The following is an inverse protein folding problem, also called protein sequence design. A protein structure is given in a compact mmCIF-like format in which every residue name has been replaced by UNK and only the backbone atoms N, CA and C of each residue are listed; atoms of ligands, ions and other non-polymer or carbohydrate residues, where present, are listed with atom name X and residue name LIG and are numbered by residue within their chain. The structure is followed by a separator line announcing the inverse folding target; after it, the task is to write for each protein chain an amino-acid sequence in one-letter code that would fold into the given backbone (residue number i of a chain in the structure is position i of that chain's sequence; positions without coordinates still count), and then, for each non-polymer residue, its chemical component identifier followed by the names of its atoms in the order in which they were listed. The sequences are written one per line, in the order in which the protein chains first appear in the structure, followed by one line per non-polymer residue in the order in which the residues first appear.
data_IF_277817747223
#
_entry.id   IF_277817747223
#
_cell.length_a   1.000
_cell.length_b   1.000
_cell.length_c   1.000
_cell.angle_alpha   90.00
_cell.angle_beta   90.00
_cell.angle_gamma   90.00
#
_symmetry.space_group_name_H-M   'P 1'
#
loop_
_entity.id
_entity.type
_entity.pdbx_description
1 polymer ?
#
# COMPACT_ATOMS: atom_id res chain seq x y z
N UNK A 1 1.45 16.99 -13.99
CA UNK A 1 1.07 15.48 -13.91
C UNK A 1 0.29 15.27 -12.98
N UNK A 2 -0.82 14.49 -12.46
CA UNK A 2 -1.32 13.96 -11.57
C UNK A 2 -0.96 12.44 -11.36
N UNK A 3 -1.70 12.24 -10.09
CA UNK A 3 -1.34 11.16 -9.96
C UNK A 3 -2.60 9.70 -9.29
N UNK A 4 -2.53 8.86 -9.86
CA UNK A 4 -3.72 8.00 -10.52
C UNK A 4 -3.67 6.16 -10.13
N UNK A 5 -4.16 5.80 -9.16
CA UNK A 5 -4.44 4.54 -8.97
C UNK A 5 -4.95 4.26 -10.66
N UNK A 6 -4.48 3.08 -10.98
CA UNK A 6 -4.90 2.08 -12.52
C UNK A 6 -6.21 0.60 -12.28
N UNK A 7 -7.07 1.66 -11.32
CA UNK A 7 -8.07 0.97 -10.75
C UNK A 7 -9.90 1.74 -11.28
N UNK A 8 -10.63 0.55 -11.60
CA UNK A 8 -12.07 1.15 -12.12
C UNK A 8 -12.37 2.46 -10.87
N UNK A 9 -13.48 3.23 -11.41
CA UNK A 9 -14.05 4.19 -10.34
C UNK A 9 -14.57 3.53 -9.48
N UNK A 10 -15.43 2.18 -9.68
CA UNK A 10 -16.58 1.48 -8.82
C UNK A 10 -15.60 0.98 -7.73
N UNK A 11 -14.44 0.85 -7.72
CA UNK A 11 -12.88 0.36 -6.43
C UNK A 11 -13.03 1.35 -5.76
N UNK A 12 -12.40 2.97 -6.89
CA UNK A 12 -11.78 3.81 -6.10
C UNK A 12 -12.77 4.58 -5.22
N UNK A 13 -13.97 4.94 -5.89
CA UNK A 13 -14.85 5.63 -5.17
C UNK A 13 -15.09 5.38 -3.74
N UNK A 14 -14.71 4.14 -3.10
CA UNK A 14 -15.05 3.27 -2.35
C UNK A 14 -14.14 3.65 -0.94
N UNK A 15 -14.30 3.71 0.13
CA UNK A 15 -13.15 3.80 1.23
C UNK A 15 -12.35 2.49 0.79
N UNK A 16 -11.06 2.25 1.94
CA UNK A 16 -10.00 1.65 2.11
C UNK A 16 -10.88 0.58 2.70
N UNK A 17 -11.53 0.86 3.55
CA UNK A 17 -11.80 -0.63 4.55
C UNK A 17 -13.06 -0.98 2.95
N UNK A 18 -13.26 -0.68 2.71
CA UNK A 18 -15.00 -1.23 1.81
C UNK A 18 -13.53 -2.21 0.78
N UNK A 19 -12.59 -1.89 0.64
CA UNK A 19 -11.81 -2.76 -0.20
C UNK A 19 -10.72 -3.46 0.32
N UNK A 20 -10.51 -3.54 1.36
CA UNK A 20 -9.53 -4.46 1.93
C UNK A 20 -9.62 -5.40 1.00
N UNK A 21 -10.42 -6.63 1.02
CA UNK A 21 -10.42 -7.87 0.65
C UNK A 21 -9.95 -7.92 -1.60
N UNK A 22 -10.34 -6.43 -1.88
CA UNK A 22 -9.72 -6.12 -3.02
C UNK A 22 -8.12 -5.73 -3.07
N UNK A 23 -7.41 -5.02 -2.20
CA UNK A 23 -6.00 -4.66 -1.74
C UNK A 23 -5.79 -5.90 -1.96
N UNK A 24 -5.64 -6.77 -0.64
CA UNK A 24 -5.39 -7.91 -0.24
C UNK A 24 -5.54 -8.87 -1.46
N UNK A 25 -6.50 -8.85 -2.19
CA UNK A 25 -6.69 -9.98 -3.79
C UNK A 25 -5.06 -9.43 -4.50
N UNK A 26 -5.10 -8.03 -5.01
CA UNK A 26 -3.67 -7.19 -6.02
C UNK A 26 -2.56 -7.61 -4.90
N UNK A 27 -2.37 -7.59 -3.72
CA UNK A 27 -1.47 -7.66 -2.87
C UNK A 27 -0.68 -9.08 -2.88
N UNK A 28 -1.19 -10.37 -2.74
CA UNK A 28 -1.30 -11.36 -2.92
C UNK A 28 -1.23 -12.06 -4.31
N UNK A 29 -1.27 -11.47 -5.22
CA UNK A 29 -0.79 -11.92 -6.57
C UNK A 29 0.44 -12.30 -6.77
N UNK A 30 0.63 -13.75 -6.95
CA UNK A 30 1.79 -14.21 -6.45
C UNK A 30 2.12 -14.27 -8.58
N UNK A 31 2.49 -13.46 -8.79
CA UNK A 31 3.32 -13.59 -9.95
C UNK A 31 4.83 -12.69 -9.72
N UNK A 32 6.18 -13.48 -10.41
CA UNK A 32 7.44 -12.69 -10.46
C UNK A 32 7.72 -12.04 -11.42
N UNK A 33 7.35 -10.71 -10.65
CA UNK A 33 7.90 -9.24 -11.88
C UNK A 33 9.08 -9.26 -12.11
N UNK A 34 10.15 -9.66 -11.46
CA UNK A 34 11.69 -9.92 -11.99
C UNK A 34 12.30 -8.41 -11.28
N UNK A 35 11.48 -7.40 -10.71
CA UNK A 35 12.12 -6.37 -10.08
C UNK A 35 11.67 -6.59 -8.31
N UNK A 36 12.48 -6.54 -7.85
CA UNK A 36 12.72 -6.21 -6.43
C UNK A 36 12.93 -5.38 -5.44
N UNK A 37 12.14 -4.72 -4.17
CA UNK A 37 12.43 -3.79 -3.73
C UNK A 37 12.05 -4.79 -2.46
N UNK A 38 13.67 -4.70 -1.51
CA UNK A 38 13.75 -4.99 -0.26
C UNK A 38 13.38 -3.78 0.72
N UNK A 39 13.21 -4.56 2.31
CA UNK A 39 13.12 -3.58 3.46
C UNK A 39 14.25 -4.26 4.19
N UNK A 40 15.39 -3.38 4.08
CA UNK A 40 16.67 -3.00 4.53
C UNK A 40 16.52 -3.00 6.28
N UNK A 41 15.82 -3.54 6.88
CA UNK A 41 16.13 -3.97 8.15
C UNK A 41 16.40 -5.82 8.76
N UNK A 42 17.74 -5.25 9.37
CA UNK A 42 17.92 -6.62 10.07
C UNK A 42 16.82 -7.71 11.02
N UNK A 43 15.80 -8.14 10.60
CA UNK A 43 15.01 -8.78 11.19
C UNK A 43 15.36 -9.96 11.26
N UNK A 44 15.83 -10.99 12.03
CA UNK A 44 16.15 -12.39 12.20
C UNK A 44 15.03 -12.98 11.77
N UNK A 45 14.74 -14.01 10.63
CA UNK A 45 14.38 -15.42 10.28
C UNK A 45 12.96 -15.62 10.43
N UNK A 46 12.30 -13.87 10.13
CA UNK A 46 10.54 -14.25 9.63
C UNK A 46 10.58 -14.21 8.73
N UNK A 47 9.27 -15.31 7.92
CA UNK A 47 8.86 -15.12 6.94
C UNK A 47 8.84 -14.16 6.24
N UNK A 48 9.71 -13.67 5.22
CA UNK A 48 9.21 -12.37 3.91
C UNK A 48 7.99 -12.64 3.46
N UNK A 49 7.12 -11.64 3.71
CA UNK A 49 6.31 -11.75 3.12
C UNK A 49 6.52 -10.91 1.53
N UNK A 50 5.94 -10.78 0.69
CA UNK A 50 5.88 -11.01 -0.91
C UNK A 50 4.80 -10.27 -1.18
N UNK A 51 4.66 -8.79 -1.65
CA UNK A 51 3.48 -8.28 -2.19
C UNK A 51 3.53 -7.29 -3.40
N UNK A 52 2.63 -8.16 -4.17
CA UNK A 52 2.42 -6.99 -5.46
C UNK A 52 1.72 -5.75 -5.25
N UNK A 53 2.38 -4.76 -5.69
CA UNK A 53 2.01 -3.04 -5.54
C UNK A 53 0.43 -2.94 -6.43
N UNK A 54 -0.07 -2.12 -5.61
CA UNK A 54 -1.21 -1.66 -6.62
C UNK A 54 -0.57 -0.52 -8.03
N UNK A 55 -1.21 -0.84 -9.15
CA UNK A 55 -0.58 -0.30 -10.33
C UNK A 55 -1.09 1.16 -10.42
N UNK A 56 -0.28 2.11 -10.28
CA UNK A 56 -0.72 3.23 -10.21
C UNK A 56 -0.18 3.83 -11.54
N UNK A 57 0.03 5.16 -11.71
CA UNK A 57 0.95 6.27 -12.56
C UNK A 57 1.09 7.51 -12.23
N UNK A 58 1.95 8.18 -11.88
CA UNK A 58 3.23 7.90 -11.91
C UNK A 58 3.39 6.54 -10.36
N UNK A 59 4.54 5.56 -10.87
CA UNK A 59 4.65 4.75 -9.78
C UNK A 59 3.60 3.20 -9.21
N UNK A 60 3.92 3.69 -8.14
CA UNK A 60 2.98 2.33 -7.25
C UNK A 60 2.29 2.69 -6.17
N UNK A 61 1.69 1.53 -6.10
CA UNK A 61 1.00 1.98 -4.05
C UNK A 61 1.35 0.82 -3.24
N UNK A 62 1.55 0.50 -2.10
CA UNK A 62 1.65 -0.70 -1.41
C UNK A 62 0.46 -0.22 0.19
N UNK A 63 0.05 -1.30 0.33
CA UNK A 63 -0.70 -1.41 1.85
C UNK A 63 -0.14 -2.17 2.62
N UNK A 64 0.54 -1.81 3.51
CA UNK A 64 1.49 -2.87 4.05
C UNK A 64 0.23 -3.66 5.37
N UNK A 65 0.21 -2.35 6.27
CA UNK A 65 -0.33 -3.00 7.48
C UNK A 65 -1.56 -2.18 7.86
N UNK A 66 -2.62 -2.59 8.42
CA UNK A 66 -3.95 -1.89 8.89
C UNK A 66 -3.75 -1.45 10.81
N UNK A 67 -4.07 -0.13 10.73
CA UNK A 67 -4.12 0.08 12.70
C UNK A 67 -5.50 0.07 12.60
N UNK A 68 -6.14 -0.88 13.84
CA UNK A 68 -7.00 -1.13 14.78
C UNK A 68 -7.03 -0.18 15.93
N UNK A 69 -8.27 0.10 16.35
CA UNK A 69 -8.72 1.13 17.19
C UNK A 69 -8.96 -0.40 18.58
N UNK A 70 -7.75 -0.41 19.34
CA UNK A 70 -8.12 -1.42 20.85
C UNK A 70 -9.32 -1.12 21.61
N UNK A 71 -9.62 0.47 21.69
CA UNK A 71 -10.92 0.84 21.86
C UNK A 71 -11.96 0.04 21.56
N UNK A 72 -11.99 0.21 20.17
CA UNK A 72 -13.38 -0.22 19.69
C UNK A 72 -13.46 -2.00 19.71
N UNK A 73 -11.66 -2.66 19.56
CA UNK A 73 -11.49 -3.46 19.94
C UNK A 73 -12.28 -4.23 20.97
N UNK A 74 -11.71 -4.05 22.51
CA UNK A 74 -12.30 -4.28 23.68
C UNK A 74 -13.38 -4.23 23.88
N UNK A 75 -14.55 -3.29 23.17
CA UNK A 75 -15.73 -2.81 23.52
C UNK A 75 -16.77 -3.80 22.56
N UNK A 76 -16.23 -4.46 20.89
CA UNK A 76 -16.79 -5.20 20.36
C UNK A 76 -16.67 -7.09 20.68
N UNK A 77 -15.34 -7.29 21.63
CA UNK A 77 -15.10 -8.46 22.04
C UNK A 77 -16.44 -9.01 22.89
N UNK A 78 -16.96 -10.50 22.21
CA UNK A 78 -17.76 -11.24 22.57
C UNK A 78 -17.98 -11.72 24.20
N UNK A 79 -16.39 -11.04 25.11
CA UNK A 79 -16.54 -11.35 26.70
C UNK A 79 -17.63 -10.61 27.44
N UNK A 80 -17.45 -11.23 28.69
CA UNK A 80 -17.88 -10.63 29.94
C UNK A 80 -17.38 -9.19 30.11
N UNK A 81 -17.48 -8.73 31.17
CA UNK A 81 -16.77 -7.26 31.20
C UNK A 81 -15.98 -7.39 32.14
N UNK A 82 -15.51 -8.63 32.89
CA UNK A 82 -14.31 -8.31 33.95
C UNK A 82 -13.33 -9.13 33.11
N UNK A 83 -13.61 -9.37 31.65
CA UNK A 83 -12.33 -10.04 30.84
C UNK A 83 -11.81 -8.93 29.95
N UNK A 84 -12.89 -8.48 29.74
CA UNK A 84 -12.34 -7.06 28.42
C UNK A 84 -11.93 -6.16 29.65
N UNK A 85 -11.94 -6.50 30.99
CA UNK A 85 -11.07 -4.91 31.59
C UNK A 85 -9.74 -5.89 31.53
N UNK A 86 -9.65 -6.93 31.88
CA UNK A 86 -8.19 -7.48 32.09
C UNK A 86 -7.62 -7.46 30.42
N UNK A 87 -8.12 -7.56 29.24
CA UNK A 87 -7.55 -7.60 28.30
C UNK A 87 -7.05 -5.98 27.68
N UNK A 88 -7.89 -5.35 28.37
CA UNK A 88 -7.81 -3.81 28.05
C UNK A 88 -6.45 -3.76 28.53
N UNK A 89 -6.32 -3.87 30.22
CA UNK A 89 -5.22 -3.54 30.51
C UNK A 89 -4.19 -4.15 29.94
N UNK A 90 -3.67 -5.26 29.51
CA UNK A 90 -2.78 -6.08 28.75
C UNK A 90 -2.56 -5.17 27.73
N UNK A 91 -3.30 -4.89 26.83
CA UNK A 91 -3.39 -3.95 24.94
C UNK A 91 -2.58 -2.96 25.64
N UNK A 92 -2.97 -1.91 26.72
CA UNK A 92 -2.29 -1.14 27.25
C UNK A 92 -0.73 -1.22 27.69
N UNK A 93 -0.19 -2.16 28.17
CA UNK A 93 1.32 -2.54 28.37
C UNK A 93 1.48 -3.10 27.40
N UNK A 94 1.00 -2.82 25.62
CA UNK A 94 2.14 -3.41 24.96
C UNK A 94 1.68 -4.72 24.38
N UNK A 95 0.88 -5.67 24.83
CA UNK A 95 0.46 -6.95 24.57
C UNK A 95 -0.45 -7.29 23.11
N UNK A 96 0.55 -7.83 22.15
CA UNK A 96 -0.08 -8.41 21.13
C UNK A 96 -1.51 -8.59 21.37
N UNK A 97 -2.56 -8.35 20.72
CA UNK A 97 -4.00 -8.67 20.84
C UNK A 97 -4.23 -10.41 20.24
N UNK A 98 -3.80 -11.14 19.11
CA UNK A 98 -3.28 -12.17 19.38
C UNK A 98 -3.05 -12.83 19.91
N UNK A 99 -1.62 -13.01 20.98
CA UNK A 99 -1.18 -13.46 21.97
C UNK A 99 -2.19 -13.54 23.42
N UNK A 100 -2.95 -12.75 23.19
CA UNK A 100 -4.03 -12.69 24.68
C UNK A 100 -5.75 -12.85 24.22
N UNK A 101 -5.72 -13.07 22.61
CA UNK A 101 -7.48 -13.54 22.64
C UNK A 101 -7.40 -14.03 21.89
N UNK A 102 -8.28 -15.00 21.52
CA UNK A 102 -8.42 -16.46 20.84
C UNK A 102 -8.50 -15.82 19.00
N UNK A 103 -8.10 -16.13 18.47
CA UNK A 103 -7.73 -16.17 16.80
C UNK A 103 -8.86 -15.68 16.40
N UNK A 104 -9.74 -17.09 16.43
CA UNK A 104 -11.22 -17.10 15.94
C UNK A 104 -11.86 -15.96 16.02
N UNK A 105 -11.54 -15.61 17.63
CA UNK A 105 -12.66 -14.15 18.00
C UNK A 105 -12.25 -13.22 17.68
N UNK A 106 -10.70 -13.21 17.10
CA UNK A 106 -10.03 -11.71 16.60
C UNK A 106 -10.57 -11.73 15.07
N UNK A 107 -10.74 -12.52 14.38
CA UNK A 107 -11.68 -12.86 13.17
C UNK A 107 -12.71 -12.19 12.97
N UNK A 108 -13.86 -13.31 13.53
CA UNK A 108 -15.29 -12.39 13.78
C UNK A 108 -15.54 -11.01 14.53
N UNK A 109 -14.47 -9.91 14.48
CA UNK A 109 -14.61 -8.66 15.34
C UNK A 109 -13.89 -8.58 13.85
N UNK A 110 -12.86 -8.48 13.41
CA UNK A 110 -12.65 -7.21 12.36
C UNK A 110 -13.73 -8.10 10.75
N UNK A 111 -13.80 -9.05 10.93
CA UNK A 111 -15.16 -9.53 9.79
C UNK A 111 -16.48 -8.15 10.01
N UNK A 112 -17.03 -8.38 11.46
CA UNK A 112 -17.95 -7.99 11.62
C UNK A 112 -18.23 -6.56 11.92
N UNK A 113 -16.97 -6.11 12.16
CA UNK A 113 -17.02 -4.55 12.89
C UNK A 113 -15.77 -3.77 12.25
N UNK A 114 -15.85 -3.35 10.73
CA UNK A 114 -14.62 -3.05 9.60
C UNK A 114 -14.36 -1.21 10.45
N UNK A 115 -15.12 -0.91 11.09
CA UNK A 115 -14.91 0.77 11.44
C UNK A 115 -13.94 0.32 12.76
N UNK A 116 -13.06 -0.82 13.55
CA UNK A 116 -12.15 -1.09 14.15
C UNK A 116 -10.91 -0.53 13.06
N UNK A 117 -10.76 -0.47 12.15
CA UNK A 117 -9.55 -0.53 11.52
C UNK A 117 -9.97 0.84 11.61
N UNK A 118 -9.07 1.90 11.65
CA UNK A 118 -9.02 3.24 11.69
C UNK A 118 -8.32 4.04 10.51
N UNK A 119 -6.87 3.89 10.56
CA UNK A 119 -5.43 4.03 9.67
C UNK A 119 -4.72 2.64 8.61
N UNK A 120 -4.52 2.88 7.75
CA UNK A 120 -3.67 1.79 7.35
C UNK A 120 -2.14 2.76 6.93
N UNK A 121 -0.88 2.22 6.93
CA UNK A 121 0.55 1.97 6.76
C UNK A 121 0.62 1.58 4.77
N UNK A 122 0.65 2.90 4.25
CA UNK A 122 1.17 2.97 3.06
C UNK A 122 2.42 3.40 2.34
N UNK A 123 2.97 2.91 1.28
CA UNK A 123 4.15 3.50 0.38
C UNK A 123 3.76 3.45 -1.12
N UNK A 124 4.31 4.62 -1.68
CA UNK A 124 4.04 5.48 -3.02
C UNK A 124 5.54 4.95 -3.11
N UNK A 125 5.91 4.35 -4.51
CA UNK A 125 6.67 4.22 -4.97
C UNK A 125 6.65 5.43 -6.59
N UNK A 126 7.78 5.88 -6.53
CA UNK A 126 7.52 6.95 -7.60
C UNK A 126 9.36 6.94 -8.39
N UNK A 127 9.03 6.88 -9.86
CA UNK A 127 10.80 6.91 -10.40
C UNK A 127 10.37 8.71 -10.84
N UNK A 128 11.71 8.57 -10.37
CA UNK A 128 12.36 10.12 -11.22
C UNK A 128 13.54 10.10 -11.92
N UNK A 129 13.96 11.09 -12.68
CA UNK A 129 14.98 11.36 -13.16
C UNK A 129 16.33 11.52 -13.01
N UNK A 130 16.33 12.08 -11.83
CA UNK A 130 17.60 12.33 -10.66
C UNK A 130 17.90 12.35 -9.32
N UNK A 131 18.05 12.22 -8.71
CA UNK A 131 18.44 12.23 -7.16
C UNK A 131 17.85 13.76 -6.62
N UNK A 132 16.85 13.88 -5.95
CA UNK A 132 16.70 14.85 -5.36
C UNK A 132 17.19 15.19 -3.74
N UNK A 133 17.61 16.41 -4.32
CA UNK A 133 18.07 16.94 -2.78
C UNK A 133 17.08 16.65 -1.59
N UNK A 134 17.73 15.89 -0.30
CA UNK A 134 17.34 15.31 0.92
C UNK A 134 16.45 16.45 1.08
N UNK A 135 16.89 17.94 1.64
CA UNK A 135 16.37 19.26 1.80
C UNK A 135 14.57 19.78 1.05
N UNK A 136 14.98 19.36 -0.13
CA UNK A 136 13.48 19.41 -0.65
C UNK A 136 12.30 18.20 -0.38
N UNK A 137 13.04 17.43 -0.15
CA UNK A 137 12.08 16.21 0.35
C UNK A 137 11.61 16.14 1.27
N UNK A 138 12.42 16.52 2.51
CA UNK A 138 11.94 16.55 4.23
C UNK A 138 11.04 18.21 4.12
N UNK A 139 11.23 18.96 3.34
CA UNK A 139 9.96 20.06 3.06
C UNK A 139 8.72 19.75 2.94
N UNK A 140 8.81 18.79 1.85
CA UNK A 140 7.57 18.29 1.72
C UNK A 140 6.59 17.16 2.13
N UNK A 141 7.61 16.05 3.35
CA UNK A 141 7.14 15.35 4.17
C UNK A 141 6.48 16.19 5.25
N UNK A 142 7.07 17.12 5.61
CA UNK A 142 6.54 17.72 6.94
C UNK A 142 4.90 18.57 6.50
N UNK A 143 4.91 18.69 5.00
CA UNK A 143 3.54 19.32 5.16
C UNK A 143 2.56 17.99 4.49
N UNK A 144 2.46 17.09 4.61
CA UNK A 144 2.41 15.84 4.20
C UNK A 144 1.81 15.26 5.19
N UNK A 145 0.99 13.94 4.50
CA UNK A 145 0.37 12.55 5.20
C UNK A 145 1.71 11.63 5.36
N UNK A 146 2.54 11.43 4.47
CA UNK A 146 4.49 10.76 4.87
C UNK A 146 5.15 11.54 5.78
N UNK A 147 5.84 10.28 6.56
CA UNK A 147 6.18 10.35 7.75
C UNK A 147 8.24 9.76 7.31
N UNK A 148 8.26 9.13 6.58
CA UNK A 148 9.48 8.04 6.21
C UNK A 148 9.33 8.74 4.28
N UNK A 149 10.93 8.60 4.06
CA UNK A 149 10.89 8.62 2.83
C UNK A 149 12.53 7.70 2.80
N UNK A 150 12.86 7.44 1.57
CA UNK A 150 13.87 6.61 1.29
C UNK A 150 13.92 6.78 -0.66
N UNK A 151 15.17 7.18 -0.96
CA UNK A 151 15.91 7.38 -2.42
C UNK A 151 16.81 6.32 -2.30
N UNK A 152 16.58 5.38 -3.48
CA UNK A 152 17.03 4.31 -4.14
C UNK A 152 17.50 4.65 -5.57
N UNK A 153 18.60 4.48 -5.79
CA UNK A 153 19.50 4.34 -6.89
C UNK A 153 19.49 2.81 -7.63
N UNK A 154 18.35 2.40 -8.58
CA UNK A 154 18.49 0.44 -9.39
C UNK A 154 18.28 0.63 -10.51
N UNK A 155 18.21 -0.41 -10.99
CA UNK A 155 18.15 -0.77 -12.31
C UNK A 155 16.53 -1.01 -11.83
N UNK A 156 15.44 -0.67 -12.86
CA UNK A 156 13.97 -1.09 -12.36
C UNK A 156 13.14 -1.31 -13.89
N UNK A 157 12.15 -2.11 -13.59
CA UNK A 157 11.12 -2.84 -15.25
C UNK A 157 9.62 -1.63 -14.90
N UNK A 158 9.58 -1.47 -15.76
CA UNK A 158 8.15 -0.01 -16.22
C UNK A 158 7.01 -0.29 -17.28
N UNK A 159 6.63 -0.26 -17.19
CA UNK A 159 4.84 0.11 -18.09
C UNK A 159 4.46 1.06 -18.67
N UNK A 160 4.11 1.43 -19.28
CA UNK A 160 3.52 2.61 -20.28
C UNK A 160 2.34 2.49 -19.79
N UNK A 161 1.67 3.85 -18.79
CA UNK A 161 0.61 3.69 -18.12
C UNK A 161 -0.76 3.80 -19.42
N UNK A 162 -0.28 4.18 -20.70
CA UNK A 162 -1.84 4.31 -21.63
C UNK A 162 -2.07 2.97 -21.47
N UNK A 163 -1.03 1.87 -21.80
CA UNK A 163 -1.34 0.33 -22.32
C UNK A 163 -1.84 -0.02 -20.78
N UNK A 164 -1.34 0.30 -19.67
CA UNK A 164 -2.46 -0.31 -18.63
C UNK A 164 -3.80 -0.17 -18.43
N UNK A 165 -4.03 1.37 -18.70
CA UNK A 165 -5.26 1.78 -18.79
C UNK A 165 -5.86 0.84 -19.97
N UNK A 166 -5.63 0.69 -21.35
CA UNK A 166 -6.34 -0.41 -22.21
C UNK A 166 -6.74 -1.83 -21.24
N UNK A 167 -5.76 -2.15 -21.17
CA UNK A 167 -5.74 -3.22 -20.37
C UNK A 167 -7.09 -3.46 -19.04
N UNK A 168 -6.93 -2.23 -18.44
CA UNK A 168 -7.92 -2.01 -17.23
C UNK A 168 -9.49 -1.70 -18.27
N UNK A 169 -9.61 -1.52 -19.11
CA UNK A 169 -10.81 -0.71 -20.15
C UNK A 169 -11.36 -2.31 -20.35
N UNK A 170 -10.40 -3.24 -21.13
CA UNK A 170 -10.66 -4.28 -21.75
C UNK A 170 -11.30 -5.55 -20.91
N UNK A 171 -11.14 -5.32 -19.22
CA UNK A 171 -11.01 -6.49 -17.78
C UNK A 171 -12.35 -6.11 -17.32
N UNK A 172 -13.15 -7.77 -17.28
CA UNK A 172 -14.38 -7.29 -16.65
C UNK A 172 -14.51 -7.61 -14.95
N UNK A 173 -13.19 -8.51 -14.70
CA UNK A 173 -12.71 -8.78 -14.04
C UNK A 173 -11.46 -8.46 -13.16
N UNK A 174 -11.08 -8.44 -12.03
CA UNK A 174 -9.95 -8.32 -11.15
C UNK A 174 -8.97 -9.13 -11.76
N UNK A 175 -9.68 -9.70 -11.14
CA UNK A 175 -8.47 -11.30 -11.44
C UNK A 175 -8.29 -11.08 -13.25
N UNK A 176 -9.18 -11.63 -14.60
CA UNK A 176 -8.31 -10.77 -15.25
C UNK A 176 -7.96 -9.78 -15.70
N UNK A 177 -7.81 -8.75 -15.30
CA UNK A 177 -6.53 -7.76 -15.53
C UNK A 177 -5.63 -8.29 -14.59
N UNK A 178 -5.20 -8.88 -13.57
CA UNK A 178 -3.79 -8.44 -13.04
C UNK A 178 -3.14 -10.14 -14.10
N UNK A 179 -4.07 -10.87 -14.54
CA UNK A 179 -3.44 -11.87 -15.18
C UNK A 179 -3.21 -11.02 -16.71
N UNK A 180 -4.01 -10.33 -17.64
CA UNK A 180 -3.44 -9.64 -18.61
C UNK A 180 -2.08 -9.11 -18.63
N UNK A 181 -2.06 -7.98 -17.16
CA UNK A 181 -1.20 -7.29 -16.77
C UNK A 181 0.09 -8.06 -17.06
N UNK A 182 -0.02 -9.36 -16.46
CA UNK A 182 1.36 -9.82 -16.00
C UNK A 182 1.65 -10.62 -17.83
N UNK A 183 0.95 -11.01 -18.22
CA UNK A 183 1.32 -11.63 -20.40
C UNK A 183 1.52 -10.21 -20.50
N UNK A 184 1.14 -8.93 -20.67
CA UNK A 184 1.97 -7.41 -21.22
C UNK A 184 2.76 -7.28 -20.22
N UNK A 185 3.47 -7.61 -18.91
CA UNK A 185 4.69 -7.35 -18.63
C UNK A 185 5.78 -8.46 -18.94
N UNK A 186 5.61 -9.32 -19.16
CA UNK A 186 6.03 -10.30 -19.91
C UNK A 186 6.80 -10.05 -21.04
N UNK A 187 6.47 -9.55 -21.92
CA UNK A 187 6.51 -9.33 -23.28
C UNK A 187 6.65 -7.60 -23.54
N UNK A 188 6.50 -6.75 -22.79
CA UNK A 188 6.55 -5.01 -23.15
C UNK A 188 6.89 -4.51 -22.07
N UNK A 189 7.44 -5.43 -21.08
CA UNK A 189 8.16 -4.53 -19.61
C UNK A 189 9.24 -3.45 -20.62
N UNK A 190 9.61 -2.25 -20.31
CA UNK A 190 10.59 -1.74 -20.40
C UNK A 190 12.21 -1.60 -19.32
N UNK A 191 12.64 -1.59 -19.11
CA UNK A 191 14.04 -1.22 -18.41
C UNK A 191 14.37 0.48 -18.50
N UNK A 192 14.95 0.36 -17.01
CA UNK A 192 15.55 1.88 -17.06
C UNK A 192 16.43 1.65 -15.57
N UNK A 193 17.72 2.19 -15.59
CA UNK A 193 18.36 2.59 -14.41
C UNK A 193 18.28 4.15 -13.97
N UNK A 194 17.86 4.18 -12.90
CA UNK A 194 17.46 5.53 -12.45
C UNK A 194 17.31 5.53 -10.76
N UNK A 195 16.64 6.53 -10.20
CA UNK A 195 16.12 6.82 -8.61
C UNK A 195 14.24 6.31 -8.84
N UNK A 196 14.38 5.69 -7.61
CA UNK A 196 13.18 5.53 -6.98
C UNK A 196 12.79 6.34 -5.70
N UNK A 197 11.88 6.93 -5.39
CA UNK A 197 11.22 7.89 -4.57
C UNK A 197 10.60 6.84 -3.52
N UNK A 198 10.94 6.37 -2.71
CA UNK A 198 9.73 5.73 -1.38
C UNK A 198 9.13 6.62 -0.64
N UNK A 199 8.14 6.66 -0.70
CA UNK A 199 7.22 7.76 0.57
C UNK A 199 6.03 6.73 1.26
N UNK A 200 6.58 6.91 2.88
CA UNK A 200 5.90 6.44 3.23
C UNK A 200 5.32 6.45 5.08
N UNK A 201 3.62 6.56 5.31
CA UNK A 201 2.92 7.33 6.49
C UNK A 201 1.57 6.58 6.30
N UNK A 202 0.78 6.94 7.45
CA UNK A 202 -0.54 6.37 8.13
C UNK A 202 -1.81 7.69 7.12
N UNK A 203 -2.55 6.64 6.57
CA UNK A 203 -3.26 7.00 6.07
C UNK A 203 -5.46 6.46 6.14
N UNK A 204 -6.01 7.94 6.61
CA UNK A 204 -7.28 6.92 7.06
C UNK A 204 -7.75 5.43 6.30
N UNK A 205 -8.01 4.91 7.01
CA UNK A 205 -8.61 3.54 6.04
C UNK A 205 -10.32 3.92 5.81
N UNK A 206 -10.78 4.78 6.96
CA UNK A 206 -12.53 5.40 5.91
C UNK A 206 -12.40 6.69 4.76
N UNK A 207 -10.82 6.73 4.48
CA UNK A 207 -10.92 8.09 3.25
C UNK A 207 -10.86 6.54 2.17
N UNK A 208 -11.14 7.43 0.91
CA UNK A 208 -11.15 6.31 -0.50
C UNK A 208 -9.77 6.75 -1.08
N UNK A 209 -9.39 5.68 -2.32
CA UNK A 209 -8.66 5.56 -2.86
C UNK A 209 -8.43 7.16 -3.78
N UNK A 210 -9.48 7.57 -3.99
CA UNK A 210 -9.36 8.73 -4.91
C UNK A 210 -9.07 10.02 -4.02
N UNK A 211 -9.32 9.79 -2.60
CA UNK A 211 -8.94 11.16 -1.25
C UNK A 211 -6.97 10.93 -1.52
N UNK A 212 -6.45 9.23 -1.57
CA UNK A 212 -5.49 9.18 -1.39
C UNK A 212 -4.53 9.81 -3.18
N UNK A 213 -5.37 9.44 -4.04
CA UNK A 213 -4.79 10.05 -5.54
C UNK A 213 -4.54 11.81 -5.11
N UNK A 214 -5.26 12.29 -4.77
CA UNK A 214 -5.98 13.74 -4.50
C UNK A 214 -4.71 14.21 -3.61
N UNK A 215 -4.35 13.29 -2.59
CA UNK A 215 -3.49 13.86 -1.40
C UNK A 215 -2.22 13.87 -2.19
N UNK A 216 -1.55 12.38 -3.06
CA UNK A 216 -0.12 12.08 -3.23
C UNK A 216 -0.15 13.09 -4.85
N UNK A 217 -1.08 13.20 -5.57
CA UNK A 217 -1.11 14.53 -6.52
C UNK A 217 -0.97 15.89 -5.93
N UNK A 218 -0.54 16.04 -4.80
CA UNK A 218 -0.89 17.40 -4.32
C UNK A 218 0.61 17.60 -3.80
N UNK A 219 1.17 16.30 -3.59
CA UNK A 219 3.12 16.29 -3.27
C UNK A 219 3.68 16.46 -4.48
N UNK A 220 3.26 15.35 -5.51
CA UNK A 220 3.68 15.36 -6.44
C UNK A 220 3.77 16.38 -7.73
N UNK A 221 2.60 17.09 -7.66
CA UNK A 221 3.15 18.69 -8.19
C UNK A 221 4.60 19.02 -7.85
N UNK A 222 4.55 18.99 -6.62
CA UNK A 222 6.15 19.71 -6.24
C UNK A 222 7.37 19.15 -6.82
N UNK A 223 7.21 18.13 -7.22
CA UNK A 223 8.49 17.48 -7.77
C UNK A 223 8.56 17.68 -9.77
N UNK A 224 7.56 18.03 -9.63
CA UNK A 224 7.73 19.30 -11.58
C UNK A 224 8.01 17.94 -12.69
N UNK A 225 9.23 18.63 -13.46
CA UNK A 225 9.35 17.55 -14.55
C UNK A 225 10.52 16.18 -14.04
N UNK A 226 10.49 16.45 -12.58
CA UNK A 226 11.56 15.21 -11.87
C UNK A 226 10.66 14.03 -11.65
N UNK A 227 9.31 13.97 -12.28
CA UNK A 227 8.77 12.51 -12.57
C UNK A 227 8.47 11.73 -13.61
N UNK A 228 8.77 10.70 -13.38
CA UNK A 228 8.61 10.34 -14.82
C UNK A 228 7.31 9.34 -14.83
N UNK A 229 6.54 9.62 -15.76
CA UNK A 229 5.26 8.88 -16.20
C UNK A 229 5.71 7.38 -16.35
N UNK A 230 5.11 6.07 -15.37
CA UNK A 230 5.57 5.06 -15.46
C UNK A 230 4.81 4.37 -14.62
N UNK A 231 4.10 3.06 -15.04
CA UNK A 231 3.98 2.30 -14.05
C UNK A 231 4.60 1.53 -13.53
N UNK A 232 4.78 1.10 -12.06
CA UNK A 232 5.71 0.02 -11.57
C UNK A 232 4.94 -1.08 -11.00
N UNK A 233 5.45 -1.86 -10.92
CA UNK A 233 5.19 -3.55 -10.65
C UNK A 233 6.45 -4.22 -10.26
N UNK A 234 6.33 -4.84 -8.93
CA UNK A 234 7.68 -5.56 -8.26
C UNK A 234 7.34 -5.91 -7.16
N UNK A 235 7.74 -7.14 -7.12
CA UNK A 235 8.12 -7.86 -5.76
C UNK A 235 8.24 -7.49 -4.65
N UNK A 236 7.52 -6.66 -4.08
CA UNK A 236 8.08 -5.75 -2.39
C UNK A 236 8.41 -6.93 -1.40
N UNK A 237 9.29 -6.74 -1.05
CA UNK A 237 10.11 -8.01 0.08
C UNK A 237 10.23 -7.25 1.74
N UNK A 238 9.33 -8.01 2.34
CA UNK A 238 9.67 -7.37 3.94
C UNK A 238 8.58 -8.53 4.56
N UNK A 239 9.40 -7.48 6.18
CA UNK A 239 8.42 -8.11 7.07
C UNK A 239 7.23 -6.91 7.32
N UNK A 240 5.94 -7.81 7.25
CA UNK A 240 4.69 -6.16 7.17
C UNK A 240 3.92 -6.55 8.46
#
# INVERSE_FOLDING_TARGET
MKFEILLTRKIKDRSILDNIDVIEFIQSYDFDWEFYLIISEKSNRVSLEKITPIPSSPGAVSIFYYVYSEEKLVKYLPYSQNVKQKIKELLEKGYEASKIIDQGVLSNVFEKYRDIIESCFIEVTLPIKSELLTSNIEKLIVESLFEEYEIVETEYFYLNPDAVKAILEESDYLHEYLEKLAVYYQKHRLEDKGWILLLRGFFPASATLLELEANVSKIIKKFGESLLDRVLLYNRIGVF
#
